data_IF_414018087490
#
_entry.id   IF_414018087490
#
_cell.length_a   1.000
_cell.length_b   1.000
_cell.length_c   1.000
_cell.angle_alpha   90.00
_cell.angle_beta   90.00
_cell.angle_gamma   90.00
#
_symmetry.space_group_name_H-M   'P 1'
#
loop_
_entity.id
_entity.type
_entity.pdbx_description
1 polymer ?
#
# COMPACT_ATOMS: atom_id res chain seq x y z
N UNK A 1 30.44 -2.03 -67.31
CA UNK A 1 29.16 -2.86 -66.89
C UNK A 1 29.06 -2.70 -65.63
N UNK A 2 27.97 -1.40 -65.16
CA UNK A 2 27.83 -1.18 -63.73
C UNK A 2 26.85 -0.97 -63.12
N UNK A 3 25.94 -0.16 -64.39
CA UNK A 3 24.26 0.74 -63.57
C UNK A 3 23.35 -0.07 -63.45
N UNK A 4 23.08 -1.38 -63.52
CA UNK A 4 21.72 -2.26 -62.71
C UNK A 4 22.18 -2.53 -61.10
N UNK A 5 23.68 -2.66 -60.88
CA UNK A 5 23.19 -3.15 -59.63
C UNK A 5 23.49 -2.11 -58.80
N UNK A 6 23.84 -0.78 -59.17
CA UNK A 6 23.68 0.03 -58.00
C UNK A 6 22.09 1.04 -58.00
N UNK A 7 21.56 1.01 -58.92
CA UNK A 7 19.77 0.98 -58.90
C UNK A 7 19.19 0.05 -58.03
N UNK A 8 19.41 -1.27 -57.82
CA UNK A 8 18.96 -2.56 -56.99
C UNK A 8 19.11 -2.47 -55.96
N UNK A 9 20.51 -2.08 -55.54
CA UNK A 9 21.17 -1.62 -54.13
C UNK A 9 20.18 -0.33 -53.43
N UNK A 10 20.04 0.43 -54.40
CA UNK A 10 19.01 1.76 -54.01
C UNK A 10 18.14 1.24 -53.72
N UNK A 11 17.26 0.50 -54.29
CA UNK A 11 15.86 0.43 -53.81
C UNK A 11 15.58 -0.69 -53.26
N UNK A 12 16.71 -1.65 -52.46
CA UNK A 12 16.76 -2.75 -51.80
C UNK A 12 16.62 -1.63 -50.43
N UNK A 13 17.53 -0.74 -50.23
CA UNK A 13 17.77 -0.16 -49.24
C UNK A 13 16.49 0.58 -48.39
N UNK A 14 16.02 0.98 -49.63
CA UNK A 14 14.87 2.25 -49.48
C UNK A 14 13.40 1.09 -48.91
N UNK A 15 13.40 -0.03 -49.84
CA UNK A 15 12.21 -1.32 -49.13
C UNK A 15 12.87 -1.34 -48.08
N UNK A 16 14.18 -1.81 -47.53
CA UNK A 16 14.58 -2.29 -45.91
C UNK A 16 13.96 -1.17 -45.13
N UNK A 17 14.35 0.31 -45.92
CA UNK A 17 13.98 1.10 -44.40
C UNK A 17 12.32 1.49 -44.11
N UNK A 18 11.62 1.17 -45.29
CA UNK A 18 10.24 1.17 -45.23
C UNK A 18 9.92 0.38 -44.74
N UNK A 19 10.40 -0.97 -44.56
CA UNK A 19 9.77 -2.07 -44.07
C UNK A 19 10.26 -1.79 -42.65
N UNK A 20 11.09 -1.46 -42.20
CA UNK A 20 11.83 -1.29 -41.01
C UNK A 20 11.05 -0.08 -40.37
N UNK A 21 10.50 0.79 -41.06
CA UNK A 21 9.44 1.74 -40.52
C UNK A 21 8.36 1.00 -39.70
N UNK A 22 7.72 0.40 -41.18
CA UNK A 22 6.77 0.11 -40.79
C UNK A 22 6.39 -1.19 -39.39
N UNK A 23 7.24 -1.96 -39.07
CA UNK A 23 7.89 -2.89 -38.23
C UNK A 23 7.86 -1.90 -37.10
N UNK A 24 8.30 -0.83 -37.03
CA UNK A 24 8.59 -0.20 -35.93
C UNK A 24 6.93 0.33 -35.30
N UNK A 25 6.02 0.74 -36.45
CA UNK A 25 4.97 1.41 -36.24
C UNK A 25 4.00 0.00 -35.79
N UNK A 26 3.97 -0.94 -36.34
CA UNK A 26 3.15 -2.06 -36.32
C UNK A 26 3.92 -2.93 -34.85
N UNK A 27 4.68 -2.79 -34.35
CA UNK A 27 4.96 -2.91 -32.62
C UNK A 27 4.68 -2.01 -32.02
N UNK A 28 5.13 -0.81 -32.15
CA UNK A 28 4.48 0.37 -31.03
C UNK A 28 2.54 -0.24 -31.27
N UNK A 29 1.96 -0.33 -32.34
CA UNK A 29 0.85 -0.37 -32.20
C UNK A 29 -0.01 -0.99 -31.40
N UNK A 30 0.97 -2.82 -31.36
CA UNK A 30 0.59 -3.83 -30.42
C UNK A 30 1.04 -4.00 -29.17
N UNK A 31 2.36 -3.42 -29.07
CA UNK A 31 2.86 -3.14 -27.89
C UNK A 31 3.28 -1.96 -26.98
N UNK A 32 2.65 -0.76 -27.40
CA UNK A 32 3.33 0.38 -27.07
C UNK A 32 2.03 0.55 -25.88
N UNK A 33 1.45 0.33 -25.30
CA UNK A 33 0.86 0.08 -24.17
C UNK A 33 1.40 -0.67 -23.01
N UNK A 34 1.75 -2.07 -23.10
CA UNK A 34 2.34 -2.19 -22.65
C UNK A 34 3.63 -1.99 -22.07
N UNK A 35 4.82 -1.42 -23.24
CA UNK A 35 5.85 -0.67 -23.13
C UNK A 35 5.51 0.25 -21.95
N UNK A 36 4.41 1.40 -21.98
CA UNK A 36 4.53 3.07 -21.50
C UNK A 36 4.10 2.27 -19.96
N UNK A 37 3.04 0.70 -19.87
CA UNK A 37 2.92 0.66 -18.49
C UNK A 37 4.15 0.25 -17.48
N UNK A 38 5.06 -0.34 -18.47
CA UNK A 38 6.30 -1.24 -17.83
C UNK A 38 6.98 -0.17 -17.15
N UNK A 39 7.24 1.02 -17.73
CA UNK A 39 7.99 2.16 -17.86
C UNK A 39 7.41 3.42 -16.86
N UNK A 40 5.74 3.46 -16.64
CA UNK A 40 4.98 4.24 -15.96
C UNK A 40 5.38 4.18 -14.36
N UNK A 41 6.36 5.05 -14.04
CA UNK A 41 6.68 5.53 -12.49
C UNK A 41 4.86 4.99 -11.72
N UNK A 42 4.97 3.76 -10.89
CA UNK A 42 4.34 3.83 -9.93
C UNK A 42 3.27 4.94 -9.15
N UNK A 43 2.39 5.07 -9.66
CA UNK A 43 2.17 6.28 -8.85
C UNK A 43 1.75 6.37 -7.18
N UNK A 44 2.68 7.39 -6.45
CA UNK A 44 2.64 7.82 -5.50
C UNK A 44 1.12 7.70 -5.02
N UNK A 45 0.46 7.20 -4.37
CA UNK A 45 -1.02 7.31 -4.17
C UNK A 45 -1.11 8.73 -3.25
N UNK A 46 -1.31 9.55 -4.35
CA UNK A 46 -1.98 11.04 -3.83
C UNK A 46 -3.04 11.14 -2.60
N UNK A 47 -2.39 11.42 -1.57
CA UNK A 47 -3.21 11.28 -0.75
C UNK A 47 -4.40 12.48 -0.27
N UNK A 48 -5.23 11.92 -1.38
CA UNK A 48 -6.97 12.99 -0.65
C UNK A 48 -6.80 13.32 0.50
N UNK A 49 -6.79 14.69 0.79
CA UNK A 49 -6.58 15.65 1.81
C UNK A 49 -7.96 14.50 2.98
N UNK A 50 -6.85 14.68 4.31
CA UNK A 50 -8.24 14.63 5.11
C UNK A 50 -8.87 15.72 5.21
N UNK A 51 -10.01 15.28 5.44
CA UNK A 51 -11.04 16.70 5.68
C UNK A 51 -11.96 15.80 6.81
N UNK A 52 -11.73 16.31 8.03
CA UNK A 52 -12.64 16.42 8.96
C UNK A 52 -13.56 16.43 9.09
N UNK A 53 -14.68 16.10 9.20
CA UNK A 53 -16.33 16.46 9.29
C UNK A 53 -17.14 15.91 8.09
N UNK A 54 -16.75 15.33 7.20
CA UNK A 54 -17.66 15.11 6.24
C UNK A 54 -18.19 13.94 6.11
N UNK A 55 -18.75 13.56 7.18
CA UNK A 55 -19.92 12.28 7.73
C UNK A 55 -20.81 12.29 5.97
N UNK A 56 -20.33 11.34 5.06
CA UNK A 56 -21.23 11.30 3.68
C UNK A 56 -20.83 10.51 2.22
N UNK A 57 -21.64 9.42 2.34
CA UNK A 57 -21.71 8.59 1.39
C UNK A 57 -20.23 8.10 0.75
N UNK A 58 -20.22 7.41 1.14
CA UNK A 58 -18.61 5.89 0.04
C UNK A 58 -19.55 4.79 0.63
N UNK A 59 -19.40 3.54 -0.31
CA UNK A 59 -19.92 2.15 -0.15
C UNK A 59 -19.29 2.37 1.31
N UNK A 60 -19.86 0.91 2.04
CA UNK A 60 -19.62 0.48 3.14
C UNK A 60 -18.70 0.53 4.18
N UNK A 61 -17.29 -0.08 3.40
CA UNK A 61 -15.68 -0.25 3.41
C UNK A 61 -15.74 1.37 3.81
N UNK A 62 -16.01 2.80 3.88
CA UNK A 62 -15.60 3.77 3.96
C UNK A 62 -16.14 4.63 4.69
N UNK A 63 -17.30 3.80 5.64
CA UNK A 63 -18.16 4.51 6.75
C UNK A 63 -16.96 4.61 8.19
N UNK A 64 -16.70 5.96 8.56
CA UNK A 64 -16.61 6.94 9.81
C UNK A 64 -17.30 6.57 11.03
N UNK A 65 -17.21 6.34 12.19
CA UNK A 65 -18.14 6.45 13.27
C UNK A 65 -17.19 6.96 14.26
N UNK A 66 -17.59 8.10 14.77
CA UNK A 66 -16.85 8.65 16.19
C UNK A 66 -15.56 8.36 15.73
N UNK A 67 -14.73 8.74 14.60
CA UNK A 67 -13.48 8.95 14.21
C UNK A 67 -12.63 7.51 13.93
N UNK A 68 -13.24 6.82 13.94
CA UNK A 68 -12.84 5.50 13.42
C UNK A 68 -13.39 4.91 12.18
N UNK A 69 -12.43 4.15 11.86
CA UNK A 69 -13.14 3.89 10.49
C UNK A 69 -13.38 2.71 10.56
N UNK A 70 -14.56 2.36 10.05
CA UNK A 70 -15.97 1.21 10.66
C UNK A 70 -15.24 -0.21 10.17
N UNK A 71 -14.60 -0.66 9.11
CA UNK A 71 -13.85 -1.21 8.57
C UNK A 71 -12.83 -2.15 9.07
N UNK A 72 -12.17 -1.48 9.62
CA UNK A 72 -10.51 -1.19 9.77
C UNK A 72 -10.66 -1.26 11.20
N UNK A 73 -11.26 -0.65 12.05
CA UNK A 73 -10.74 -0.57 13.43
C UNK A 73 -9.81 0.85 13.90
N UNK A 74 -9.17 1.52 12.74
CA UNK A 74 -8.07 2.24 12.84
C UNK A 74 -8.66 3.58 12.70
N UNK A 75 -8.29 4.85 13.73
CA UNK A 75 -8.30 5.96 14.00
C UNK A 75 -8.31 6.67 12.72
N UNK A 76 -9.45 7.50 12.31
CA UNK A 76 -9.34 8.43 11.01
C UNK A 76 -8.80 9.83 10.91
N UNK A 77 -7.20 9.60 10.78
CA UNK A 77 -6.36 10.88 10.86
C UNK A 77 -5.47 10.97 9.79
N UNK A 78 -4.90 11.75 9.89
CA UNK A 78 -3.69 12.25 9.17
C UNK A 78 -2.98 10.84 9.11
N UNK A 79 -2.46 10.17 7.70
CA UNK A 79 -1.91 9.25 7.39
C UNK A 79 -2.45 8.07 7.30
N UNK A 80 -3.50 7.92 8.02
CA UNK A 80 -4.65 6.48 7.82
C UNK A 80 -4.62 6.14 6.51
N UNK A 81 -4.54 6.81 5.57
CA UNK A 81 -5.05 5.43 4.18
C UNK A 81 -3.31 5.01 3.81
N UNK A 82 -2.24 5.99 4.06
CA UNK A 82 -0.82 5.27 4.19
C UNK A 82 -1.02 3.74 5.09
N UNK A 83 -1.52 4.12 6.32
CA UNK A 83 -1.44 2.77 6.77
C UNK A 83 -2.10 1.92 6.10
N UNK A 84 -3.68 2.42 6.01
CA UNK A 84 -4.21 1.70 5.13
C UNK A 84 -4.04 0.38 4.05
N UNK A 85 -3.22 1.70 3.19
CA UNK A 85 -3.28 0.62 1.91
C UNK A 85 -1.98 -0.23 2.31
N UNK A 86 -0.78 0.18 2.74
CA UNK A 86 0.29 -0.72 3.09
C UNK A 86 0.40 -1.73 4.45
N UNK A 87 -0.60 -1.53 5.80
CA UNK A 87 -0.48 -2.27 6.49
C UNK A 87 -2.02 -3.40 6.88
N UNK A 88 -2.19 -3.33 5.86
CA UNK A 88 -3.53 -3.80 6.10
C UNK A 88 -3.61 -5.20 5.12
N UNK A 89 -2.81 -5.23 3.91
CA UNK A 89 -2.65 -5.89 3.37
C UNK A 89 -2.44 -7.62 2.64
N UNK A 90 -1.85 -7.80 4.59
CA UNK A 90 -1.11 -9.15 4.36
C UNK A 90 -2.05 -9.62 5.74
N UNK A 91 -2.67 -9.12 6.75
CA UNK A 91 -3.61 -9.27 7.56
C UNK A 91 -4.23 -8.13 7.80
N UNK A 92 -5.26 -8.26 8.95
CA UNK A 92 -6.21 -7.52 9.84
C UNK A 92 -5.45 -6.38 10.59
N UNK A 93 -6.04 -4.88 10.37
CA UNK A 93 -5.71 -3.89 11.20
C UNK A 93 -5.71 -3.86 12.64
N UNK A 94 -6.36 -5.21 13.23
CA UNK A 94 -6.52 -5.59 14.74
C UNK A 94 -5.07 -5.49 15.52
N UNK A 95 -4.14 -6.10 14.40
CA UNK A 95 -2.29 -6.10 15.11
C UNK A 95 -2.08 -4.65 15.31
N UNK A 96 -2.33 -3.69 14.28
CA UNK A 96 -2.12 -2.71 14.59
C UNK A 96 -3.11 -1.85 16.07
N UNK A 97 -4.18 -2.27 16.20
CA UNK A 97 -5.24 -1.43 17.57
C UNK A 97 -4.92 -2.13 18.47
N UNK A 98 -4.60 -3.23 18.76
CA UNK A 98 -3.84 -4.41 19.89
C UNK A 98 -2.71 -3.61 20.36
N UNK A 99 -1.33 -3.75 19.86
CA UNK A 99 -0.33 -3.00 19.99
C UNK A 99 -0.19 -1.59 20.05
N UNK A 100 1.12 -1.52 21.28
CA UNK A 100 1.38 -0.09 21.43
C UNK A 100 2.67 0.02 21.15
N UNK A 101 3.61 0.97 20.62
CA UNK A 101 4.68 1.00 20.55
C UNK A 101 5.08 2.86 20.23
N UNK A 102 6.45 3.07 20.54
CA UNK A 102 7.01 4.54 19.95
C UNK A 102 7.97 4.36 18.79
N UNK A 103 7.80 5.84 18.44
CA UNK A 103 8.20 5.49 16.61
C UNK A 103 9.27 4.84 16.64
N UNK A 104 10.51 4.80 17.64
CA UNK A 104 11.14 3.97 17.27
C UNK A 104 10.82 2.75 17.11
N UNK A 105 10.12 1.64 18.64
CA UNK A 105 9.63 0.39 18.23
C UNK A 105 8.40 0.31 17.21
N UNK A 106 7.74 1.13 16.32
CA UNK A 106 7.63 0.77 15.24
C UNK A 106 7.91 0.66 14.26
N UNK A 107 8.77 1.66 13.79
CA UNK A 107 10.27 1.32 12.73
C UNK A 107 11.03 0.07 12.75
N UNK A 108 11.32 -0.43 14.23
CA UNK A 108 11.70 -1.05 14.09
C UNK A 108 11.06 -2.85 13.79
N UNK A 109 9.46 -2.77 13.88
CA UNK A 109 8.49 -3.65 13.80
C UNK A 109 8.44 -3.76 12.36
N UNK A 110 8.32 -2.25 11.66
CA UNK A 110 8.80 -1.81 10.04
C UNK A 110 9.84 -2.99 9.10
N UNK A 111 10.77 -2.33 10.23
CA UNK A 111 12.26 -3.02 9.30
C UNK A 111 12.39 -4.98 9.67
N UNK A 112 12.20 -5.09 10.64
CA UNK A 112 11.53 -6.86 11.11
C UNK A 112 10.64 -7.08 9.53
N UNK A 113 9.33 -6.57 9.82
CA UNK A 113 8.52 -7.35 8.10
C UNK A 113 9.04 -7.27 7.07
N UNK A 114 9.77 -6.34 6.65
CA UNK A 114 10.81 -5.93 5.67
C UNK A 114 11.64 -7.15 5.60
N UNK A 115 12.54 -7.62 6.49
CA UNK A 115 13.80 -8.85 6.74
C UNK A 115 12.61 -10.29 6.47
N UNK A 116 11.85 -10.11 7.23
CA UNK A 116 11.21 -11.62 7.60
C UNK A 116 10.17 -12.24 6.78
N UNK A 117 9.00 -10.97 6.55
CA UNK A 117 7.35 -11.10 5.82
C UNK A 117 7.20 -10.57 4.15
N UNK A 118 8.75 -10.23 4.20
CA UNK A 118 8.62 -9.73 2.49
C UNK A 118 7.83 -8.42 2.06
N UNK A 119 7.52 -7.41 3.60
CA UNK A 119 7.16 -5.93 3.56
C UNK A 119 7.86 -5.29 2.48
N UNK A 120 7.22 -4.88 1.01
CA UNK A 120 8.68 -3.69 0.49
C UNK A 120 8.66 -2.73 0.66
N UNK A 121 9.52 -1.94 0.40
CA UNK A 121 10.27 -0.66 0.68
C UNK A 121 9.18 0.10 0.75
N UNK A 122 8.79 1.28 1.86
CA UNK A 122 7.66 1.83 1.34
C UNK A 122 7.83 3.28 1.10
N UNK A 123 9.11 3.68 1.22
CA UNK A 123 9.75 4.81 0.61
C UNK A 123 9.27 6.08 1.18
N UNK A 124 8.95 7.14 0.85
CA UNK A 124 7.96 8.49 1.13
C UNK A 124 7.04 8.48 2.31
N UNK A 125 6.43 6.57 2.69
CA UNK A 125 5.01 6.75 2.66
C UNK A 125 5.75 6.41 4.44
N UNK A 126 6.84 5.66 4.32
CA UNK A 126 7.50 5.04 5.74
C UNK A 126 7.71 6.05 6.85
N UNK A 127 7.99 7.60 7.09
CA UNK A 127 7.34 8.30 7.74
C UNK A 127 6.86 8.84 8.42
N UNK A 128 5.49 8.76 7.11
CA UNK A 128 3.91 9.20 7.26
C UNK A 128 3.45 8.12 8.34
N UNK A 129 3.55 6.76 7.99
CA UNK A 129 3.11 5.82 8.44
C UNK A 129 3.46 5.81 10.14
N UNK A 130 4.47 5.62 9.88
CA UNK A 130 4.87 5.83 11.47
C UNK A 130 5.09 6.98 12.43
N UNK A 131 4.83 8.23 11.83
CA UNK A 131 4.14 9.07 12.18
C UNK A 131 2.62 9.18 13.08
N UNK A 132 1.79 8.57 11.99
CA UNK A 132 0.28 8.41 12.10
C UNK A 132 0.48 7.00 13.51
N UNK A 133 1.53 6.12 13.31
CA UNK A 133 1.26 4.85 14.52
C UNK A 133 1.79 5.53 15.82
N UNK A 134 2.60 6.20 15.73
CA UNK A 134 3.15 6.86 16.73
C UNK A 134 2.72 7.51 17.70
N UNK A 135 1.43 8.45 16.79
CA UNK A 135 0.62 9.60 17.27
C UNK A 135 -0.69 8.86 17.80
N UNK A 136 -1.08 7.96 17.13
CA UNK A 136 -2.28 7.29 17.17
C UNK A 136 -1.96 6.10 18.63
N UNK A 137 -1.55 5.10 18.02
CA UNK A 137 -1.12 4.03 18.92
C UNK A 137 0.41 3.82 19.56
N UNK A 138 0.48 5.31 20.47
CA UNK A 138 1.75 5.19 21.35
C UNK A 138 1.34 4.55 22.59
N UNK A 139 2.72 4.37 23.42
CA UNK A 139 2.39 3.71 25.17
C UNK A 139 1.71 4.32 25.71
N UNK A 140 0.58 4.18 26.53
CA UNK A 140 0.02 4.68 27.47
C UNK A 140 0.76 4.04 28.88
N UNK A 141 0.50 5.09 29.69
CA UNK A 141 0.82 5.00 30.78
C UNK A 141 -0.46 3.93 31.89
N UNK A 142 -0.66 2.80 31.56
CA UNK A 142 -0.72 1.75 31.88
C UNK A 142 -0.47 0.59 31.85
N UNK A 143 -0.13 0.78 33.50
CA UNK A 143 0.27 -0.19 33.90
C UNK A 143 -0.05 -1.90 33.87
N UNK A 144 0.31 -3.16 34.44
CA UNK A 144 -0.19 -3.76 34.27
C UNK A 144 -1.34 -4.26 35.00
N UNK A 145 -2.57 -4.30 34.10
CA UNK A 145 -3.79 -5.54 34.38
C UNK A 145 -3.98 -5.34 35.68
N UNK A 146 -4.76 -4.84 36.35
CA UNK A 146 -5.32 -4.12 37.64
C UNK A 146 -5.27 -5.70 38.44
N UNK A 147 -5.20 -6.29 39.33
CA UNK A 147 -5.28 -7.40 40.20
C UNK A 147 -6.92 -7.93 40.27
N UNK A 148 -7.78 -8.95 39.84
CA UNK A 148 -8.80 -9.55 39.76
C UNK A 148 -9.63 -9.22 41.36
N UNK A 149 -10.35 -8.66 41.16
CA UNK A 149 -11.32 -8.74 42.68
C UNK A 149 -11.76 -10.67 42.58
N UNK A 150 -11.34 -11.06 43.18
CA UNK A 150 -11.30 -12.61 43.47
C UNK A 150 -12.78 -13.06 43.86
N UNK A 151 -13.02 -11.78 44.94
CA UNK A 151 -14.92 -12.33 45.55
C UNK A 151 -15.68 -11.50 44.66
N UNK A 152 -15.54 -11.19 44.30
CA UNK A 152 -16.30 -10.67 42.84
C UNK A 152 -16.81 -11.82 41.75
N UNK A 153 -15.77 -12.77 41.57
CA UNK A 153 -16.26 -13.70 40.52
C UNK A 153 -17.11 -14.63 40.76
N UNK A 154 -17.77 -14.64 40.21
CA UNK A 154 -19.07 -15.96 40.18
C UNK A 154 -18.49 -16.73 39.14
N UNK A 155 -17.71 -18.09 39.48
CA UNK A 155 -17.26 -19.37 39.04
C UNK A 155 -17.97 -20.48 38.67
N UNK A 156 -18.43 -20.89 37.40
CA UNK A 156 -19.33 -21.77 37.20
C UNK A 156 -18.27 -22.81 36.88
N UNK A 157 -18.99 -24.19 37.33
CA UNK A 157 -18.64 -25.42 37.54
C UNK A 157 -19.24 -25.99 35.69
N UNK A 158 -17.68 -26.21 35.26
CA UNK A 158 -18.11 -27.16 33.84
C UNK A 158 -18.03 -28.42 34.54
N UNK A 159 -19.42 -29.58 33.91
CA UNK A 159 -19.70 -30.33 33.74
C UNK A 159 -19.09 -30.95 32.52
N UNK A 160 -17.62 -31.52 32.89
CA UNK A 160 -16.83 -32.69 31.87
C UNK A 160 -18.12 -33.73 31.71
N UNK A 161 -18.36 -34.17 30.10
CA UNK A 161 -19.16 -35.12 29.83
C UNK A 161 -17.70 -35.87 29.23
#
# INVERSE_FOLDING_TARGET
MRPAYDTLRAMLTTINFVAGVLFCCLFWLLAGDAVTEMLRPRPVMEQKAYRPGTGGGGEPEEKVTNGIHDATGLIFAEGFEAVRGNCTACHSAKLITQNRATAAGWTEIIRWMQATQNLHDLGENEEIIVKYLATNYAPEDVGRRAGLDVESIEWYLLELE
#
